data_IF_829293767608
#
_entry.id   IF_829293767608
#
_cell.length_a   1.000
_cell.length_b   1.000
_cell.length_c   1.000
_cell.angle_alpha   90.00
_cell.angle_beta   90.00
_cell.angle_gamma   90.00
#
_symmetry.space_group_name_H-M   'P 1'
#
loop_
_entity.id
_entity.type
_entity.pdbx_description
1 polymer ?
#
# COMPACT_ATOMS: atom_id res chain seq x y z
N UNK A 1 15.71 17.49 28.01
CA UNK A 1 14.19 16.72 28.67
C UNK A 1 13.30 16.91 27.25
N UNK A 2 13.18 18.02 26.65
CA UNK A 2 12.69 18.06 25.27
C UNK A 2 12.92 16.59 23.99
N UNK A 3 14.02 16.41 23.62
CA UNK A 3 14.43 15.22 23.01
C UNK A 3 14.10 14.32 23.14
N UNK A 4 13.86 13.63 24.54
CA UNK A 4 13.64 12.80 25.26
C UNK A 4 11.90 12.26 24.95
N UNK A 5 11.27 13.66 25.58
CA UNK A 5 9.55 13.63 25.18
C UNK A 5 9.44 13.32 23.93
N UNK A 6 10.00 13.77 22.71
CA UNK A 6 9.62 13.76 21.28
C UNK A 6 10.13 12.69 20.58
N UNK A 7 11.14 11.88 21.40
CA UNK A 7 11.80 10.23 21.29
C UNK A 7 11.05 9.37 21.19
N UNK A 8 10.06 9.49 22.62
CA UNK A 8 9.57 8.84 23.17
C UNK A 8 7.65 8.76 22.15
N UNK A 9 7.21 10.20 22.12
CA UNK A 9 6.04 10.03 21.38
C UNK A 9 6.27 9.61 19.80
N UNK A 10 7.32 9.85 19.03
CA UNK A 10 7.49 8.81 18.08
C UNK A 10 7.55 7.61 17.92
N UNK A 11 7.89 7.07 19.16
CA UNK A 11 7.44 5.76 19.33
C UNK A 11 6.08 5.08 19.92
N UNK A 12 5.79 6.02 20.53
CA UNK A 12 4.41 5.74 20.88
C UNK A 12 3.68 5.87 19.74
N UNK A 13 3.83 6.59 18.62
CA UNK A 13 3.16 6.44 17.28
C UNK A 13 3.42 5.51 16.41
N UNK A 14 4.55 4.63 16.27
CA UNK A 14 4.87 3.86 15.67
C UNK A 14 3.88 2.32 15.95
N UNK A 15 4.14 2.10 17.81
CA UNK A 15 3.89 1.33 18.49
C UNK A 15 2.01 1.37 18.43
N UNK A 16 1.64 2.24 18.38
CA UNK A 16 0.12 2.47 18.39
C UNK A 16 -0.16 2.48 17.20
N UNK A 17 0.50 2.68 15.99
CA UNK A 17 -0.09 2.49 14.45
C UNK A 17 0.18 1.02 14.33
N UNK A 18 0.93 0.18 14.62
CA UNK A 18 0.70 -1.34 15.03
C UNK A 18 -0.20 -2.23 15.47
N UNK A 19 -0.41 -1.85 16.86
CA UNK A 19 -1.47 -1.78 17.58
C UNK A 19 -2.85 -1.95 16.91
N UNK A 20 -2.81 -0.44 16.51
CA UNK A 20 -3.80 -0.07 15.89
C UNK A 20 -4.48 -0.88 14.34
N UNK A 21 -3.58 -1.13 13.49
CA UNK A 21 -3.42 -2.32 12.51
C UNK A 21 -3.52 -3.44 12.62
N UNK A 22 -3.19 -4.35 13.64
CA UNK A 22 -4.08 -5.57 14.37
C UNK A 22 -5.34 -5.86 15.02
N UNK A 23 -5.86 -4.63 15.87
CA UNK A 23 -6.67 -4.81 16.41
C UNK A 23 -7.96 -4.01 15.75
N UNK A 24 -7.78 -3.21 15.06
CA UNK A 24 -9.21 -2.43 14.13
C UNK A 24 -8.96 -3.54 12.72
N UNK A 25 -10.41 -3.88 12.47
CA UNK A 25 -11.46 -4.68 11.68
C UNK A 25 -10.94 -3.95 9.95
N UNK A 26 -10.41 -2.62 9.99
CA UNK A 26 -10.86 -2.02 8.94
C UNK A 26 -10.45 -2.40 7.43
N UNK A 27 -9.43 -3.16 7.52
CA UNK A 27 -8.67 -3.61 6.26
C UNK A 27 -9.35 -5.12 6.05
N UNK A 28 -10.44 -5.96 6.72
CA UNK A 28 -10.75 -6.89 6.52
C UNK A 28 -12.03 -7.30 5.30
N UNK A 29 -12.03 -6.46 4.66
CA UNK A 29 -13.27 -6.23 3.57
C UNK A 29 -12.42 -7.09 2.31
N UNK A 30 -12.68 -8.37 2.35
CA UNK A 30 -12.02 -9.22 0.73
C UNK A 30 -12.86 -8.53 -0.51
N UNK A 31 -11.90 -8.31 -1.17
CA UNK A 31 -12.63 -8.08 -2.83
C UNK A 31 -13.39 -9.20 -2.83
N UNK A 32 -14.09 -9.01 -4.66
CA UNK A 32 -14.97 -10.28 -5.24
C UNK A 32 -14.18 -11.60 -4.93
N UNK A 33 -14.30 -13.06 -4.33
CA UNK A 33 -13.57 -13.99 -4.67
C UNK A 33 -12.64 -14.54 -5.91
N UNK A 34 -13.22 -13.95 -6.82
CA UNK A 34 -12.52 -14.14 -8.27
C UNK A 34 -11.02 -12.92 -8.34
N UNK A 35 -11.04 -12.39 -7.27
CA UNK A 35 -9.97 -11.20 -7.07
C UNK A 35 -8.87 -11.23 -6.54
N UNK A 36 -8.57 -12.47 -5.22
CA UNK A 36 -7.85 -13.04 -4.42
C UNK A 36 -6.47 -12.04 -4.53
N UNK A 37 -6.17 -11.81 -6.72
CA UNK A 37 -4.64 -11.35 -6.86
C UNK A 37 -4.42 -9.88 -5.82
N UNK A 38 -5.78 -9.16 -6.17
CA UNK A 38 -5.55 -7.78 -5.49
C UNK A 38 -5.45 -7.90 -4.42
N UNK A 39 -6.28 -8.47 -3.61
CA UNK A 39 -6.31 -8.69 -1.93
C UNK A 39 -4.58 -8.96 -1.50
N UNK A 40 -3.93 -10.09 -2.31
CA UNK A 40 -2.79 -10.50 -1.95
C UNK A 40 -1.46 -8.87 -2.20
N UNK A 41 -1.90 -8.75 -3.62
CA UNK A 41 -1.44 -7.16 -3.69
C UNK A 41 -1.53 -6.17 -2.72
N UNK A 42 -2.04 -5.82 -2.08
CA UNK A 42 -3.02 -4.91 -1.74
C UNK A 42 -1.94 -5.24 0.33
N UNK A 43 -2.11 -6.66 0.68
CA UNK A 43 -1.90 -6.96 1.60
C UNK A 43 -0.36 -6.88 1.62
N UNK A 44 0.64 -7.42 0.12
CA UNK A 44 1.82 -6.93 0.43
C UNK A 44 2.62 -5.96 0.56
N UNK A 45 1.87 -4.80 0.05
CA UNK A 45 2.08 -3.24 -0.31
C UNK A 45 1.96 -3.01 1.57
N UNK A 46 1.09 -3.45 2.16
CA UNK A 46 0.99 -2.86 3.77
C UNK A 46 1.97 -3.48 4.41
N UNK A 47 2.19 -4.61 4.51
CA UNK A 47 3.62 -5.89 5.29
C UNK A 47 4.88 -4.24 4.60
N UNK A 48 4.94 -4.57 3.25
CA UNK A 48 6.15 -3.61 3.46
C UNK A 48 6.58 -2.25 3.42
N UNK A 49 5.23 -1.41 3.20
CA UNK A 49 5.26 0.03 3.50
C UNK A 49 5.01 -0.02 5.53
N UNK A 50 4.62 -0.44 6.16
CA UNK A 50 3.90 -0.75 7.13
C UNK A 50 5.24 -1.32 7.97
N UNK A 51 6.03 -2.28 7.49
CA UNK A 51 7.49 -2.54 7.64
C UNK A 51 8.62 -1.04 7.97
N UNK A 52 8.66 -0.52 6.37
CA UNK A 52 9.46 0.83 5.89
C UNK A 52 8.78 1.90 7.26
N UNK A 53 7.77 1.81 7.22
CA UNK A 53 7.21 2.93 8.34
C UNK A 53 7.79 3.30 9.39
N UNK A 54 7.39 2.11 10.08
CA UNK A 54 8.04 1.55 11.76
C UNK A 54 9.51 1.77 11.80
N UNK A 55 10.36 1.24 10.73
CA UNK A 55 11.62 1.42 10.72
C UNK A 55 12.32 2.64 10.89
N UNK A 56 11.85 3.70 9.88
CA UNK A 56 11.89 4.83 9.51
C UNK A 56 11.78 5.55 10.85
N UNK A 57 10.64 5.39 11.73
CA UNK A 57 9.54 6.05 12.72
C UNK A 57 11.22 5.80 14.02
N UNK A 58 11.74 4.41 13.92
CA UNK A 58 12.07 3.76 14.88
C UNK A 58 14.02 4.87 15.20
N UNK A 59 14.14 4.99 13.71
CA UNK A 59 15.15 5.21 13.31
C UNK A 59 15.34 6.97 13.57
N UNK A 60 14.38 7.69 13.41
CA UNK A 60 14.31 9.15 13.16
C UNK A 60 14.03 8.80 15.38
N UNK A 61 13.28 7.98 15.84
CA UNK A 61 13.62 8.77 17.40
C UNK A 61 14.83 8.07 17.94
N UNK A 62 15.94 7.23 17.35
CA UNK A 62 17.00 7.01 17.35
C UNK A 62 17.68 8.34 17.66
N UNK A 63 17.65 8.51 16.67
CA UNK A 63 18.41 9.81 15.96
C UNK A 63 18.48 11.24 16.94
N UNK A 64 16.46 11.49 17.20
CA UNK A 64 16.69 12.55 18.31
C UNK A 64 16.96 12.07 19.86
N UNK A 65 17.38 10.85 19.89
CA UNK A 65 17.78 9.98 21.22
C UNK A 65 19.18 10.84 21.19
N UNK A 66 20.00 10.33 20.67
CA UNK A 66 21.31 10.16 20.11
C UNK A 66 22.04 11.26 20.21
N UNK A 67 21.52 12.03 19.25
CA UNK A 67 22.09 13.31 18.95
C UNK A 67 21.60 14.83 19.71
N UNK A 68 20.73 14.19 20.41
CA UNK A 68 20.81 15.50 21.45
C UNK A 68 21.30 16.60 22.08
N UNK A 69 21.25 18.19 22.20
CA UNK A 69 22.17 18.77 22.44
C UNK A 69 23.19 17.81 23.72
N UNK A 70 24.09 18.11 23.43
CA UNK A 70 25.22 17.83 25.18
C UNK A 70 26.30 18.92 24.62
N UNK A 71 26.54 19.85 25.79
CA UNK A 71 27.63 20.97 25.82
C UNK A 71 29.14 20.20 25.03
N UNK A 72 29.50 18.81 25.64
CA UNK A 72 30.92 18.60 25.07
C UNK A 72 30.60 17.71 23.66
N UNK A 73 29.97 17.62 22.71
CA UNK A 73 30.09 17.48 21.65
C UNK A 73 29.71 18.64 20.67
N UNK A 74 30.56 18.82 18.92
CA UNK A 74 29.99 19.34 18.24
C UNK A 74 29.09 18.66 16.98
N UNK A 75 28.95 19.42 16.12
CA UNK A 75 28.13 18.78 15.78
C UNK A 75 29.27 18.42 14.23
N UNK A 76 29.34 17.51 13.28
CA UNK A 76 30.33 17.83 12.26
C UNK A 76 29.29 18.16 10.91
N UNK A 77 30.02 19.04 10.20
CA UNK A 77 29.86 19.85 9.12
C UNK A 77 29.50 18.75 7.59
N UNK A 78 28.71 18.37 7.56
CA UNK A 78 29.16 17.22 6.32
C UNK A 78 27.54 18.00 5.67
N UNK A 79 27.85 18.53 4.85
CA UNK A 79 26.48 19.56 3.58
C UNK A 79 25.97 18.41 2.84
N UNK A 80 27.00 17.34 2.34
CA UNK A 80 26.39 16.41 1.15
C UNK A 80 27.53 14.97 1.43
N UNK A 81 26.97 14.41 1.75
CA UNK A 81 27.16 12.81 1.10
C UNK A 81 26.37 12.35 0.26
N UNK A 82 27.43 12.08 -0.68
CA UNK A 82 26.87 11.50 -2.09
C UNK A 82 26.83 9.94 -2.03
N UNK A 83 27.57 9.16 -1.16
CA UNK A 83 27.29 7.60 -1.06
C UNK A 83 26.37 7.02 -0.42
N UNK A 84 25.69 8.33 0.69
CA UNK A 84 24.24 8.10 0.92
C UNK A 84 23.48 8.20 0.44
N UNK A 85 23.40 9.55 0.10
CA UNK A 85 22.30 9.40 -1.13
C UNK A 85 22.31 8.61 -2.28
N UNK A 86 23.14 8.07 -2.74
CA UNK A 86 23.75 7.06 -4.17
C UNK A 86 22.99 5.87 -3.57
N UNK A 87 23.17 5.16 -2.37
CA UNK A 87 22.31 4.24 -1.59
C UNK A 87 20.94 4.16 -1.10
N UNK A 88 20.56 5.72 -0.73
CA UNK A 88 19.45 5.54 -0.40
C UNK A 88 18.04 5.53 -1.53
N UNK A 89 18.81 6.65 -2.47
CA UNK A 89 18.33 6.60 -3.75
C UNK A 89 18.05 5.18 -4.47
N UNK A 90 18.52 3.96 -4.77
CA UNK A 90 19.12 2.65 -4.57
C UNK A 90 17.88 1.96 -4.70
N UNK A 91 18.09 1.85 -2.78
CA UNK A 91 17.33 0.96 -2.12
C UNK A 91 15.71 1.51 -2.31
N UNK A 92 15.41 3.06 -2.56
CA UNK A 92 14.15 3.46 -2.66
C UNK A 92 13.51 2.81 -3.84
N UNK A 93 14.56 3.30 -4.75
CA UNK A 93 14.19 2.70 -6.08
C UNK A 93 13.64 1.09 -6.51
N UNK A 94 14.96 0.58 -6.22
CA UNK A 94 14.59 -1.15 -5.65
C UNK A 94 12.96 -1.78 -5.31
N UNK A 95 12.97 -0.83 -4.06
CA UNK A 95 11.96 -0.75 -3.26
C UNK A 95 10.17 -0.37 -3.84
N UNK A 96 10.37 0.50 -4.56
CA UNK A 96 9.43 0.92 -5.72
C UNK A 96 9.06 -0.37 -6.65
N UNK A 97 10.08 -0.50 -7.23
CA UNK A 97 10.04 -1.37 -8.26
C UNK A 97 9.38 -3.08 -7.81
N UNK A 98 10.27 -3.18 -7.20
CA UNK A 98 9.45 -4.79 -6.46
C UNK A 98 7.65 -4.35 -5.46
N UNK A 99 7.21 -2.85 -5.45
CA UNK A 99 5.96 -3.04 -5.02
C UNK A 99 5.10 -2.80 -6.29
N UNK A 100 5.77 -1.56 -7.46
CA UNK A 100 5.38 -1.68 -8.94
C UNK A 100 4.57 -3.33 -10.00
N UNK A 101 5.56 -4.19 -9.61
CA UNK A 101 6.09 -4.82 -10.35
C UNK A 101 4.89 -6.12 -10.43
N UNK A 102 4.14 -6.56 -8.95
CA UNK A 102 3.12 -7.48 -8.94
C UNK A 102 1.83 -6.85 -9.29
N UNK A 103 1.73 -5.19 -8.97
CA UNK A 103 0.44 -4.54 -8.97
C UNK A 103 0.50 -4.38 -10.70
N UNK A 104 1.29 -4.60 -11.76
CA UNK A 104 1.34 -4.53 -12.63
C UNK A 104 0.59 -5.54 -13.44
N UNK A 105 1.35 -6.45 -12.76
CA UNK A 105 0.81 -7.86 -12.95
C UNK A 105 -0.36 -8.47 -12.92
N UNK A 106 -1.07 -8.48 -11.45
CA UNK A 106 -2.57 -8.22 -11.28
C UNK A 106 -3.15 -6.92 -12.30
N UNK A 107 -2.76 -6.13 -12.57
CA UNK A 107 -3.30 -4.99 -13.61
C UNK A 107 -3.91 -5.83 -14.97
N UNK A 108 -2.32 -6.38 -15.13
CA UNK A 108 -2.62 -7.06 -16.92
C UNK A 108 -3.91 -8.12 -16.86
N UNK A 109 -3.90 -9.14 -15.76
CA UNK A 109 -4.80 -9.61 -15.51
C UNK A 109 -6.78 -9.29 -15.53
N UNK A 110 -6.77 -7.91 -14.77
CA UNK A 110 -8.04 -7.17 -14.92
C UNK A 110 -8.22 -6.77 -16.01
N UNK A 111 -7.29 -6.58 -16.82
CA UNK A 111 -7.51 -5.73 -18.28
C UNK A 111 -8.06 -6.63 -19.68
N UNK A 112 -7.32 -8.12 -19.28
CA UNK A 112 -6.97 -9.11 -20.26
C UNK A 112 -8.57 -9.92 -19.70
N UNK A 113 -9.35 -9.81 -20.90
CA UNK A 113 -10.51 -10.27 -20.49
C UNK A 113 -10.26 -11.97 -21.18
N UNK A 114 -10.71 -13.25 -20.03
CA UNK A 114 -10.42 -14.45 -20.82
C UNK A 114 -11.49 -14.75 -21.67
N UNK A 115 -11.25 -16.03 -22.80
CA UNK A 115 -12.10 -16.34 -23.64
C UNK A 115 -13.74 -16.62 -23.25
N UNK A 116 -13.87 -17.23 -22.09
CA UNK A 116 -14.71 -18.35 -21.14
C UNK A 116 -15.25 -16.95 -20.62
N UNK A 117 -14.81 -15.93 -20.42
CA UNK A 117 -15.59 -14.74 -19.51
C UNK A 117 -17.23 -14.55 -19.60
N UNK A 118 -18.21 -14.83 -18.63
CA UNK A 118 -19.59 -14.00 -18.73
C UNK A 118 -19.65 -12.86 -19.70
N UNK A 119 -20.17 -12.76 -20.58
CA UNK A 119 -20.70 -11.63 -21.30
C UNK A 119 -22.20 -10.64 -20.57
N UNK A 120 -22.20 -9.82 -20.16
CA UNK A 120 -22.95 -9.09 -19.22
C UNK A 120 -23.56 -7.22 -19.70
N UNK A 121 -24.19 -7.63 -20.27
CA UNK A 121 -24.69 -6.15 -20.76
C UNK A 121 -25.47 -5.31 -19.42
N UNK A 122 -25.52 -4.48 -19.50
CA UNK A 122 -25.32 -3.12 -18.13
C UNK A 122 -26.01 -1.78 -18.78
N UNK A 123 -27.43 -2.29 -18.63
CA UNK A 123 -27.99 -0.18 -19.25
C UNK A 123 -28.82 0.69 -18.22
N UNK A 124 -27.33 1.58 -17.62
CA UNK A 124 -28.36 3.11 -17.19
C UNK A 124 -29.35 3.46 -18.01
N UNK A 125 -30.17 3.75 -16.65
CA UNK A 125 -31.03 4.18 -16.84
C UNK A 125 -31.50 5.34 -15.95
N UNK A 126 -32.16 6.60 -16.01
CA UNK A 126 -32.61 7.31 -15.17
C UNK A 126 -33.23 6.57 -13.55
N UNK A 127 -32.64 6.86 -12.79
CA UNK A 127 -33.26 6.11 -11.72
C UNK A 127 -33.00 4.57 -11.18
N UNK A 128 -32.09 3.74 -11.99
CA UNK A 128 -31.99 2.36 -12.25
C UNK A 128 -30.96 2.24 -13.16
N UNK A 129 -31.26 0.56 -12.81
CA UNK A 129 -30.30 -0.64 -13.87
C UNK A 129 -30.34 -1.62 -14.22
N UNK A 130 -30.56 -2.12 -15.56
CA UNK A 130 -31.38 -3.09 -16.28
C UNK A 130 -30.14 -3.94 -16.46
N UNK A 131 -30.29 -5.36 -16.46
CA UNK A 131 -28.82 -6.11 -16.32
C UNK A 131 -29.16 -7.35 -17.70
N UNK A 132 -28.37 -7.62 -18.70
CA UNK A 132 -28.90 -8.50 -19.49
C UNK A 132 -27.30 -9.90 -19.32
N UNK A 133 -28.28 -10.83 -19.00
CA UNK A 133 -27.76 -12.22 -19.01
C UNK A 133 -27.73 -12.82 -20.24
N UNK A 134 -26.61 -13.48 -20.77
CA UNK A 134 -26.39 -14.74 -21.95
C UNK A 134 -27.43 -15.51 -21.56
N UNK A 135 -27.69 -16.18 -23.19
CA UNK A 135 -29.16 -17.32 -22.70
C UNK A 135 -28.30 -18.70 -22.68
N UNK A 136 -28.96 -19.85 -22.67
CA UNK A 136 -27.70 -20.81 -23.04
C UNK A 136 -26.68 -21.46 -24.49
N UNK A 137 -27.31 -20.31 -25.05
CA UNK A 137 -26.62 -20.38 -26.27
C UNK A 137 -25.32 -19.26 -26.54
N UNK A 138 -25.32 -18.72 -25.45
CA UNK A 138 -24.33 -17.65 -25.37
C UNK A 138 -24.42 -16.16 -25.47
N UNK A 139 -25.51 -15.88 -26.03
CA UNK A 139 -26.24 -14.65 -27.40
C UNK A 139 -26.66 -13.77 -26.23
N UNK A 140 -26.82 -12.55 -26.67
CA UNK A 140 -27.66 -11.49 -25.26
C UNK A 140 -28.63 -11.63 -26.32
N UNK A 141 -29.90 -12.26 -26.06
CA UNK A 141 -31.37 -12.30 -26.56
C UNK A 141 -31.95 -11.35 -26.56
N UNK A 142 -32.73 -10.76 -27.72
CA UNK A 142 -33.43 -9.77 -27.91
C UNK A 142 -34.54 -9.51 -26.26
N UNK A 143 -34.37 -8.58 -26.07
CA UNK A 143 -35.52 -8.23 -25.11
C UNK A 143 -36.64 -7.42 -25.75
N UNK A 144 -37.79 -8.33 -25.22
CA UNK A 144 -39.07 -8.02 -25.80
C UNK A 144 -39.51 -6.94 -24.44
N UNK A 145 -39.89 -5.96 -25.43
CA UNK A 145 -40.79 -4.68 -23.93
C UNK A 145 -41.77 -4.98 -23.95
#
# INVERSE_FOLDING_TARGET
MTALIVAHIIVLIAVGSVVFHFWSPWWWTEVASNWGGMDSTILLTFWITGFVFVAILLFVAYCVWKFRYDKKRRAEYQPENKKLEFHLTWITALGVAALLAPGLVVWNKYVTVPENALKVEVMAYQWGWKYRLPGADGILGKTSI
#
